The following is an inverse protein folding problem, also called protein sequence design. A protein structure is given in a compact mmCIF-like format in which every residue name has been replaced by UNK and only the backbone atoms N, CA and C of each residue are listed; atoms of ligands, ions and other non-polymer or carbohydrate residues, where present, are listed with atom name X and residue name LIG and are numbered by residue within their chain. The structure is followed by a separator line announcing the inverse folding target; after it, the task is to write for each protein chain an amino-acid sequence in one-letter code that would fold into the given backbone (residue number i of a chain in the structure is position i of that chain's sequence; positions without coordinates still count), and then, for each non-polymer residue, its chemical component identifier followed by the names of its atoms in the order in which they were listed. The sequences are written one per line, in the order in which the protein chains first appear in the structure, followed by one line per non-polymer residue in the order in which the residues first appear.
data_IF_383021594682
#
_entry.id   IF_383021594682
#
_cell.length_a   1.000
_cell.length_b   1.000
_cell.length_c   1.000
_cell.angle_alpha   90.00
_cell.angle_beta   90.00
_cell.angle_gamma   90.00
#
_symmetry.space_group_name_H-M   'P 1'
#
loop_
_entity.id
_entity.type
_entity.pdbx_description
1 polymer ?
#
# COMPACT_ATOMS: atom_id res chain seq x y z
N UNK A 1 20.38 -19.45 5.47
CA UNK A 1 20.25 -18.72 7.05
C UNK A 1 18.71 -18.35 6.68
N UNK A 2 17.92 -18.48 5.42
CA UNK A 2 16.35 -18.07 5.61
C UNK A 2 15.25 -19.00 6.18
N UNK A 3 15.85 -19.92 6.51
CA UNK A 3 15.10 -20.96 6.96
C UNK A 3 14.25 -20.90 8.32
N UNK A 4 15.65 -20.29 8.93
CA UNK A 4 14.81 -20.11 10.35
C UNK A 4 13.92 -18.59 10.94
N UNK A 5 13.76 -17.73 9.92
CA UNK A 5 13.13 -16.49 10.17
C UNK A 5 11.09 -17.18 9.96
N UNK A 6 11.54 -18.32 8.92
CA UNK A 6 9.61 -18.33 8.78
C UNK A 6 9.15 -19.48 10.23
N UNK A 7 9.80 -20.00 11.16
CA UNK A 7 9.80 -20.88 12.25
C UNK A 7 9.92 -19.78 13.39
N UNK A 8 10.13 -18.32 13.38
CA UNK A 8 9.67 -17.81 14.68
C UNK A 8 8.14 -17.42 15.22
N UNK A 9 7.58 -17.55 14.43
CA UNK A 9 6.17 -17.25 14.98
C UNK A 9 4.67 -18.09 14.81
N UNK A 10 5.17 -19.09 14.54
CA UNK A 10 4.07 -20.56 13.66
C UNK A 10 3.38 -20.46 14.93
N UNK A 11 3.95 -21.29 16.50
CA UNK A 11 3.32 -21.27 17.60
C UNK A 11 2.56 -20.23 18.26
N UNK A 12 3.51 -19.10 18.37
CA UNK A 12 2.42 -17.51 18.51
C UNK A 12 1.57 -17.32 17.64
N UNK A 13 1.09 -17.25 15.98
CA UNK A 13 -0.14 -16.92 15.14
C UNK A 13 -0.64 -18.21 15.67
N UNK A 14 -1.12 -19.37 15.74
CA UNK A 14 -1.53 -20.24 16.41
C UNK A 14 -2.39 -20.38 17.59
N UNK A 15 -1.50 -19.97 18.62
CA UNK A 15 -1.98 -19.89 19.88
C UNK A 15 -2.80 -18.34 19.70
N UNK A 16 -2.52 -17.52 19.15
CA UNK A 16 -3.29 -15.79 19.33
C UNK A 16 -4.00 -16.28 18.41
N UNK A 17 -4.42 -17.20 16.90
CA UNK A 17 -5.42 -17.34 16.59
C UNK A 17 -6.68 -18.09 17.83
N UNK A 18 -6.23 -19.30 18.74
CA UNK A 18 -7.24 -19.62 19.41
C UNK A 18 -7.80 -18.59 20.47
N UNK A 19 -7.28 -17.46 20.79
CA UNK A 19 -7.64 -16.28 21.60
C UNK A 19 -9.61 -16.07 20.85
N UNK A 20 -10.09 -15.56 22.24
CA UNK A 20 -11.68 -15.40 21.57
C UNK A 20 -11.56 -14.05 20.65
N UNK A 21 -12.36 -14.34 19.15
CA UNK A 21 -12.70 -13.29 18.56
C UNK A 21 -11.68 -13.20 17.56
N UNK A 22 -10.41 -14.55 17.83
CA UNK A 22 -9.53 -13.60 16.60
C UNK A 22 -9.21 -14.60 15.48
N UNK A 23 -10.62 -15.83 15.50
CA UNK A 23 -10.46 -16.66 13.86
C UNK A 23 -11.38 -15.15 12.83
N UNK A 24 -11.53 -14.38 13.12
CA UNK A 24 -12.07 -13.39 12.24
C UNK A 24 -11.44 -11.87 12.85
N UNK A 25 -11.52 -11.20 11.25
CA UNK A 25 -11.25 -9.77 11.67
C UNK A 25 -11.97 -8.41 12.68
N UNK A 26 -10.92 -7.85 13.29
CA UNK A 26 -11.81 -7.34 14.48
C UNK A 26 -12.95 -6.10 13.61
N UNK A 27 -13.11 -5.57 12.92
CA UNK A 27 -13.69 -4.63 12.17
C UNK A 27 -14.93 -5.02 11.49
N UNK A 28 -14.23 -5.71 10.23
CA UNK A 28 -15.36 -6.17 9.09
C UNK A 28 -15.82 -7.40 9.02
N UNK A 29 -15.85 -8.53 10.39
CA UNK A 29 -16.29 -9.72 9.98
C UNK A 29 -15.52 -10.37 9.06
N UNK A 30 -14.87 -10.34 7.96
CA UNK A 30 -14.14 -11.11 7.26
C UNK A 30 -13.35 -12.42 7.99
N UNK A 31 -14.27 -13.31 7.52
CA UNK A 31 -13.56 -14.68 7.82
C UNK A 31 -12.28 -15.57 7.21
N UNK A 32 -11.78 -14.88 6.05
CA UNK A 32 -10.56 -15.36 5.96
C UNK A 32 -9.34 -14.99 7.11
N UNK A 33 -8.48 -15.84 7.40
CA UNK A 33 -7.48 -15.84 8.45
C UNK A 33 -6.72 -14.29 8.34
N UNK A 34 -7.25 -13.84 9.77
CA UNK A 34 -6.31 -12.66 10.03
C UNK A 34 -4.83 -12.52 9.57
N UNK A 35 -4.22 -11.82 9.40
CA UNK A 35 -2.72 -11.67 8.77
C UNK A 35 -1.99 -10.76 9.22
N UNK A 36 -2.63 -10.07 9.99
CA UNK A 36 -2.31 -8.22 10.53
C UNK A 36 -3.12 -8.62 12.02
N UNK A 37 -1.88 -7.25 13.36
CA UNK A 37 -2.83 -7.22 14.21
C UNK A 37 -2.34 -5.66 14.17
N UNK A 38 -2.94 -5.29 15.32
CA UNK A 38 -2.38 -3.88 16.07
C UNK A 38 -2.03 -4.10 17.76
N UNK A 39 -0.62 -3.72 17.30
CA UNK A 39 0.04 -4.50 18.79
C UNK A 39 -0.27 -4.32 19.91
N UNK A 40 -0.69 -3.05 20.06
CA UNK A 40 -1.29 -2.07 21.16
C UNK A 40 -2.72 -2.16 21.32
N UNK A 41 -3.54 -1.86 20.64
CA UNK A 41 -4.84 -2.19 20.75
C UNK A 41 -5.41 -3.93 21.17
N UNK A 42 -4.47 -4.94 20.76
CA UNK A 42 -4.56 -6.66 21.01
C UNK A 42 -5.79 -6.60 20.17
N UNK A 43 -5.61 -6.44 19.28
CA UNK A 43 -6.50 -7.03 17.78
C UNK A 43 -5.84 -7.36 17.15
N UNK A 44 -6.44 -8.29 16.08
CA UNK A 44 -6.06 -9.36 14.69
C UNK A 44 -6.91 -8.72 13.46
N UNK A 45 -6.47 -8.20 12.51
CA UNK A 45 -7.12 -7.54 11.43
C UNK A 45 -6.82 -8.68 9.89
N UNK A 46 -7.84 -8.25 8.96
CA UNK A 46 -7.96 -8.26 7.73
C UNK A 46 -6.67 -7.51 6.79
N UNK A 47 -5.89 -7.95 5.06
CA UNK A 47 -5.54 -6.49 4.79
C UNK A 47 -6.27 -5.28 4.25
N UNK A 48 -7.40 -5.44 4.41
CA UNK A 48 -8.02 -4.20 4.38
C UNK A 48 -8.06 -3.13 5.32
N UNK A 49 -8.79 -4.10 6.13
CA UNK A 49 -8.53 -2.89 7.44
C UNK A 49 -7.17 -2.77 8.49
N UNK A 50 -6.52 -3.11 8.33
CA UNK A 50 -4.78 -2.68 8.84
C UNK A 50 -4.71 -1.63 7.49
N UNK A 51 -5.40 -1.61 6.70
CA UNK A 51 -5.22 -0.14 5.69
C UNK A 51 -5.60 1.26 6.21
N UNK A 52 -7.21 1.13 7.06
CA UNK A 52 -7.86 1.62 7.99
C UNK A 52 -7.39 2.13 9.11
N UNK A 53 -6.39 1.14 9.86
CA UNK A 53 -5.57 1.31 11.44
C UNK A 53 -4.66 2.04 11.04
N UNK A 54 -3.90 1.99 9.22
CA UNK A 54 -2.39 2.74 9.21
C UNK A 54 -2.90 4.07 9.39
N UNK A 55 -4.16 4.90 8.57
CA UNK A 55 -4.57 6.25 9.27
C UNK A 55 -4.82 6.88 10.35
N UNK A 56 -4.82 5.49 11.52
CA UNK A 56 -5.23 6.49 12.60
C UNK A 56 -4.13 6.77 13.45
N UNK A 57 -2.73 6.64 12.55
CA UNK A 57 -1.19 6.78 13.11
C UNK A 57 -1.07 6.42 14.08
N UNK A 58 0.51 6.12 14.35
CA UNK A 58 1.30 5.13 15.34
C UNK A 58 0.77 5.43 16.84
N UNK A 59 0.43 6.61 17.06
CA UNK A 59 -0.48 6.90 18.45
C UNK A 59 -1.32 6.07 19.42
N UNK A 60 -2.48 5.88 18.40
CA UNK A 60 -3.78 5.04 17.96
C UNK A 60 -3.57 3.59 18.14
N UNK A 61 -2.70 3.49 16.87
CA UNK A 61 -2.89 1.99 16.17
C UNK A 61 -1.77 2.10 15.56
N UNK A 62 -0.79 0.60 16.33
CA UNK A 62 0.25 0.18 15.51
C UNK A 62 0.79 -1.36 14.70
N UNK A 63 0.11 -1.08 13.63
CA UNK A 63 0.08 -2.53 12.63
C UNK A 63 1.06 -2.74 12.68
N UNK A 64 1.53 -4.39 12.69
CA UNK A 64 2.10 -5.50 12.58
C UNK A 64 1.38 -6.65 11.49
N UNK A 65 2.42 -7.14 11.38
CA UNK A 65 1.93 -8.52 10.24
C UNK A 65 2.23 -9.43 11.15
N UNK A 66 1.70 -10.91 11.61
CA UNK A 66 1.85 -11.67 11.97
C UNK A 66 2.40 -12.34 11.27
N UNK A 67 2.96 -12.44 9.97
CA UNK A 67 3.44 -13.37 9.44
C UNK A 67 5.58 -12.74 9.21
N UNK A 68 4.84 -11.48 8.73
CA UNK A 68 6.31 -11.13 8.23
C UNK A 68 6.90 -9.76 9.33
N UNK A 69 7.00 -9.82 10.51
CA UNK A 69 6.93 -8.49 11.22
C UNK A 69 7.78 -9.15 12.52
N UNK A 70 8.74 -8.74 12.91
CA UNK A 70 9.60 -9.67 14.54
C UNK A 70 8.23 -9.06 15.66
N UNK A 71 8.09 -9.71 16.63
CA UNK A 71 7.52 -9.42 17.34
C UNK A 71 8.04 -10.10 18.66
N UNK A 72 8.06 -8.99 19.60
CA UNK A 72 8.58 -8.87 21.27
C UNK A 72 8.05 -9.67 21.96
N UNK A 73 8.35 -10.54 22.86
CA UNK A 73 7.99 -11.52 23.98
C UNK A 73 6.25 -10.54 24.85
N UNK A 74 6.90 -9.43 25.28
CA UNK A 74 5.61 -8.26 25.67
C UNK A 74 4.89 -7.90 24.84
N UNK A 75 4.71 -8.20 23.68
CA UNK A 75 3.79 -7.75 22.42
C UNK A 75 2.96 -8.77 22.51
N UNK A 76 4.02 -10.00 21.92
CA UNK A 76 3.05 -11.56 22.44
C UNK A 76 2.22 -11.64 23.13
N UNK A 77 2.69 -11.55 24.44
CA UNK A 77 1.75 -11.57 25.71
C UNK A 77 0.81 -10.75 25.73
N UNK A 78 0.82 -9.48 25.57
CA UNK A 78 -0.58 -8.49 25.55
C UNK A 78 -1.30 -9.28 24.25
N UNK A 79 -0.66 -9.24 23.16
CA UNK A 79 -1.94 -9.57 22.32
C UNK A 79 -2.41 -10.88 22.37
N UNK A 80 -1.75 -12.30 23.43
CA UNK A 80 -2.47 -13.07 23.66
C UNK A 80 -3.48 -13.20 25.00
N UNK A 81 -3.13 -11.93 26.07
CA UNK A 81 -4.22 -11.44 27.28
C UNK A 81 -5.63 -10.87 26.47
N UNK A 82 -5.15 -10.14 25.29
CA UNK A 82 -6.56 -9.47 24.76
C UNK A 82 -7.07 -10.57 24.32
N UNK A 83 -7.50 -10.38 22.52
CA UNK A 83 -8.36 -10.61 21.87
C UNK A 83 -9.75 -9.84 21.08
N UNK A 84 -10.12 -10.01 19.89
CA UNK A 84 -11.04 -9.41 19.35
C UNK A 84 -12.08 -9.12 20.09
N UNK A 85 -12.54 -10.69 20.86
CA UNK A 85 -13.52 -10.43 21.94
C UNK A 85 -13.49 -9.32 22.91
N UNK A 86 -12.82 -9.57 23.74
CA UNK A 86 -12.66 -8.58 24.87
C UNK A 86 -12.35 -7.15 24.13
N UNK A 87 -11.53 -6.84 23.20
CA UNK A 87 -11.84 -5.48 22.57
C UNK A 87 -12.93 -4.89 22.27
N UNK A 88 -13.54 -6.08 21.41
CA UNK A 88 -14.82 -5.62 20.69
C UNK A 88 -16.06 -5.61 21.65
N UNK A 89 -16.10 -6.06 23.06
CA UNK A 89 -16.86 -6.25 24.13
C UNK A 89 -16.81 -5.03 24.36
N UNK A 90 -15.74 -3.79 24.61
CA UNK A 90 -15.13 -3.05 25.19
C UNK A 90 -15.74 -1.60 24.62
N UNK A 91 -15.37 -1.61 23.18
CA UNK A 91 -15.25 -0.72 21.59
C UNK A 91 -16.26 -0.69 21.19
N UNK A 92 -17.28 -1.79 21.32
CA UNK A 92 -18.57 -1.84 20.38
C UNK A 92 -19.68 -1.93 21.42
N UNK A 93 -19.61 -1.48 22.78
CA UNK A 93 -20.65 -2.21 23.02
C UNK A 93 -21.76 -1.00 22.97
N UNK A 94 -21.97 0.27 22.58
CA UNK A 94 -22.94 0.79 22.38
C UNK A 94 -23.55 0.15 20.65
N UNK A 95 -25.10 0.14 20.79
CA UNK A 95 -25.91 -0.27 19.31
C UNK A 95 -25.34 0.12 18.01
N UNK A 96 -25.33 1.34 18.02
CA UNK A 96 -24.38 1.72 16.76
C UNK A 96 -23.20 0.72 15.97
N UNK A 97 -22.21 0.47 16.75
CA UNK A 97 -21.70 -0.52 16.40
C UNK A 97 -21.95 -1.56 15.03
N UNK A 98 -23.55 -2.46 16.02
CA UNK A 98 -23.67 -3.43 15.38
C UNK A 98 -24.63 -2.99 14.14
N UNK A 99 -24.62 -1.69 14.26
CA UNK A 99 -25.46 -1.13 12.91
C UNK A 99 -24.69 -0.27 11.64
N UNK A 100 -23.21 -0.50 12.35
CA UNK A 100 -22.39 0.21 11.51
C UNK A 100 -21.37 -0.16 11.12
N UNK A 101 -21.05 -1.64 11.61
CA UNK A 101 -20.13 -2.53 11.80
C UNK A 101 -20.16 -3.18 10.07
N UNK A 102 -18.89 -3.29 9.58
CA UNK A 102 -18.55 -3.09 7.69
C UNK A 102 -18.83 -4.54 7.46
N UNK A 103 -19.32 -5.29 6.53
CA UNK A 103 -19.19 -6.45 6.19
C UNK A 103 -17.74 -6.83 5.61
N UNK A 104 -17.10 -7.90 5.01
CA UNK A 104 -15.96 -8.45 4.64
C UNK A 104 -16.05 -7.76 3.25
N UNK A 105 -16.83 -7.45 2.56
CA UNK A 105 -16.88 -7.11 0.82
C UNK A 105 -17.79 -5.38 1.15
N UNK A 106 -17.02 -5.21 2.22
CA UNK A 106 -17.55 -3.29 2.81
C UNK A 106 -16.94 -2.42 1.91
N UNK A 107 -17.34 -1.50 0.98
CA UNK A 107 -16.58 -0.41 0.59
C UNK A 107 -15.16 0.27 1.76
N UNK A 108 -13.90 0.53 1.11
CA UNK A 108 -13.15 0.55 1.99
C UNK A 108 -13.06 1.94 3.03
N UNK A 109 -13.75 3.46 2.32
CA UNK A 109 -14.73 4.36 2.59
C UNK A 109 -15.46 3.50 3.85
N UNK A 110 -16.34 2.76 4.18
CA UNK A 110 -17.26 2.38 5.21
C UNK A 110 -16.67 1.81 6.42
N UNK A 111 -15.16 0.81 6.16
CA UNK A 111 -14.46 0.31 6.94
C UNK A 111 -13.41 1.38 7.53
N UNK A 112 -12.96 2.62 6.73
CA UNK A 112 -12.33 3.55 7.35
C UNK A 112 -13.39 4.49 8.05
N UNK A 113 -14.62 4.68 7.58
CA UNK A 113 -15.34 5.72 8.83
C UNK A 113 -15.33 4.48 10.07
N UNK A 114 -15.95 3.52 10.01
CA UNK A 114 -15.91 2.10 11.31
C UNK A 114 -15.08 2.40 11.98
N UNK A 115 -13.58 2.04 11.86
CA UNK A 115 -12.64 2.25 11.96
C UNK A 115 -12.01 3.41 13.13
N UNK A 116 -12.37 4.32 12.46
CA UNK A 116 -11.91 5.84 12.53
C UNK A 116 -12.91 6.13 13.82
N UNK A 117 -14.37 5.69 13.81
CA UNK A 117 -15.23 6.19 15.22
C UNK A 117 -15.09 5.20 15.95
N UNK A 118 -14.60 3.92 16.01
CA UNK A 118 -14.15 3.28 17.06
C UNK A 118 -12.93 3.51 17.66
N UNK A 119 -11.87 3.69 16.72
CA UNK A 119 -10.97 3.78 17.58
C UNK A 119 -9.93 4.95 18.07
N UNK A 120 -10.05 5.73 17.16
CA UNK A 120 -9.80 7.05 17.40
C UNK A 120 -11.05 8.29 17.97
N UNK A 121 -12.54 8.05 17.85
CA UNK A 121 -13.60 8.97 18.54
C UNK A 121 -14.11 8.15 19.35
N UNK A 122 -13.71 6.91 19.43
CA UNK A 122 -14.52 6.06 21.12
C UNK A 122 -15.85 6.09 20.92
N UNK A 123 -16.29 6.14 19.71
CA UNK A 123 -17.85 6.85 19.49
C UNK A 123 -19.09 5.44 19.66
N UNK A 124 -18.14 4.17 20.11
CA UNK A 124 -19.06 2.84 20.58
C UNK A 124 -18.71 2.36 21.49
N UNK A 125 -17.98 2.56 22.34
CA UNK A 125 -17.48 2.16 23.68
C UNK A 125 -18.92 2.38 24.86
N UNK A 126 -19.10 1.96 25.81
CA UNK A 126 -19.79 2.36 26.86
C UNK A 126 -19.85 3.79 27.07
N UNK A 127 -20.94 4.50 26.95
CA UNK A 127 -21.14 6.01 26.89
C UNK A 127 -20.49 7.04 25.69
N UNK A 128 -20.42 6.61 24.72
CA UNK A 128 -19.74 7.14 23.32
C UNK A 128 -21.31 7.50 22.76
N UNK A 129 -21.05 8.56 22.17
CA UNK A 129 -22.22 9.56 21.35
C UNK A 129 -22.51 8.55 20.09
N UNK A 130 -21.96 7.26 19.29
CA UNK A 130 -22.66 6.26 18.78
C UNK A 130 -22.34 7.28 17.39
N UNK A 131 -21.72 8.15 17.34
CA UNK A 131 -21.91 8.88 15.59
C UNK A 131 -20.84 8.08 14.86
N UNK A 132 -20.82 7.74 13.70
CA UNK A 132 -19.97 7.17 12.66
C UNK A 132 -19.51 8.73 12.12
N UNK A 133 -18.10 8.71 11.94
CA UNK A 133 -17.49 9.91 11.41
C UNK A 133 -17.61 9.52 9.69
N UNK A 134 -18.42 10.82 8.89
CA UNK A 134 -18.37 10.54 7.13
C UNK A 134 -16.81 10.54 7.24
N UNK A 135 -16.71 9.27 6.25
CA UNK A 135 -15.29 9.19 5.61
C UNK A 135 -15.27 10.68 4.40
N UNK A 136 -14.36 11.41 4.57
CA UNK A 136 -14.39 12.69 4.23
C UNK A 136 -14.25 12.84 2.69
N UNK A 137 -14.99 13.43 2.13
CA UNK A 137 -15.53 13.44 0.60
C UNK A 137 -14.18 14.25 0.54
N UNK A 138 -13.25 13.85 -0.80
CA UNK A 138 -12.32 14.77 -1.37
C UNK A 138 -13.01 15.31 -2.29
N UNK A 139 -12.53 16.86 -2.70
CA UNK A 139 -13.22 17.55 -3.42
C UNK A 139 -13.37 17.25 -4.92
N UNK A 140 -14.37 17.76 -5.20
CA UNK A 140 -15.08 17.52 -6.44
C UNK A 140 -14.05 17.57 -8.21
N UNK A 141 -13.09 18.42 -7.85
CA UNK A 141 -12.15 18.53 -9.02
C UNK A 141 -10.93 17.88 -9.65
N UNK A 142 -11.12 16.09 -9.22
CA UNK A 142 -10.56 15.33 -10.46
C UNK A 142 -10.85 13.71 -10.11
N UNK A 143 -12.48 14.18 -10.07
CA UNK A 143 -13.36 12.60 -9.87
C UNK A 143 -13.80 12.73 -11.09
N UNK A 144 -13.07 11.72 -12.14
CA UNK A 144 -13.64 10.90 -13.19
C UNK A 144 -14.13 9.49 -12.03
N UNK A 145 -15.88 9.72 -11.73
CA UNK A 145 -16.65 8.66 -11.86
C UNK A 145 -16.27 7.50 -10.57
N UNK A 146 -16.64 8.00 -9.18
CA UNK A 146 -16.35 6.56 -8.37
C UNK A 146 -15.17 5.59 -8.36
N UNK A 147 -14.21 5.77 -8.23
CA UNK A 147 -13.13 5.78 -7.46
C UNK A 147 -12.44 5.96 -6.83
N UNK A 148 -12.08 5.40 -5.45
CA UNK A 148 -11.80 5.88 -4.08
C UNK A 148 -10.13 5.62 -4.47
N UNK A 149 -9.27 7.56 -3.52
CA UNK A 149 -7.90 6.79 -3.51
C UNK A 149 -7.36 6.38 -2.33
N UNK A 150 -6.64 5.02 -2.04
CA UNK A 150 -5.91 4.88 -0.93
C UNK A 150 -4.54 6.15 -0.96
N UNK A 151 -4.28 6.90 -1.52
CA UNK A 151 -3.59 7.90 -1.31
C UNK A 151 -2.57 8.46 -2.53
N UNK A 152 -1.67 9.22 -2.55
CA UNK A 152 -0.77 10.00 -3.63
C UNK A 152 0.34 9.32 -3.59
N UNK A 153 1.02 8.42 -4.61
CA UNK A 153 2.12 7.91 -4.48
C UNK A 153 3.20 9.65 -5.66
N UNK A 154 3.91 9.82 -4.72
CA UNK A 154 5.09 10.84 -5.56
C UNK A 154 5.90 10.58 -5.78
N UNK A 155 6.06 10.11 -6.82
CA UNK A 155 7.34 9.09 -7.61
C UNK A 155 8.29 10.11 -8.79
N UNK A 156 9.29 10.13 -7.68
CA UNK A 156 10.57 11.17 -8.05
C UNK A 156 11.45 10.07 -9.32
N UNK A 157 11.23 10.16 -10.55
CA UNK A 157 12.29 9.12 -11.57
C UNK A 157 13.61 10.38 -11.72
N UNK A 158 14.79 9.26 -10.92
CA UNK A 158 15.66 10.34 -11.24
C UNK A 158 16.73 10.06 -12.39
N UNK A 159 17.12 8.77 -12.94
CA UNK A 159 18.02 7.89 -14.05
C UNK A 159 17.67 6.43 -14.31
N UNK A 160 18.07 6.61 -15.24
CA UNK A 160 18.11 4.61 -15.74
C UNK A 160 19.42 4.64 -15.71
N UNK A 161 19.58 3.34 -16.11
CA UNK A 161 21.28 2.86 -16.35
C UNK A 161 21.20 1.43 -17.13
N UNK A 162 22.14 1.62 -17.93
CA UNK A 162 22.40 0.41 -18.70
C UNK A 162 20.91 0.18 -19.48
N UNK A 163 20.30 0.97 -20.19
CA UNK A 163 18.98 0.76 -20.83
C UNK A 163 19.32 -0.19 -22.43
N UNK A 164 18.52 -0.55 -22.74
CA UNK A 164 18.48 -1.38 -24.16
C UNK A 164 18.58 -0.39 -25.18
N UNK A 165 19.27 -0.78 -26.23
CA UNK A 165 19.10 0.41 -27.51
C UNK A 165 17.97 -0.30 -28.40
N UNK A 166 17.02 -0.05 -28.25
CA UNK A 166 15.58 -0.52 -29.46
C UNK A 166 16.37 0.04 -30.76
N UNK A 167 16.90 1.38 -30.50
CA UNK A 167 16.99 1.97 -32.78
C UNK A 167 18.73 1.33 -32.94
N UNK A 168 19.37 0.65 -32.88
CA UNK A 168 20.06 0.01 -33.05
C UNK A 168 20.35 -0.82 -34.76
N UNK A 169 19.43 -0.02 -35.53
CA UNK A 169 18.81 -0.81 -36.69
C UNK A 169 20.48 -0.98 -37.60
N UNK A 170 21.89 -0.26 -37.50
CA UNK A 170 22.66 0.13 -38.01
C UNK A 170 23.99 -1.33 -37.43
N UNK A 171 23.70 -1.37 -35.90
CA UNK A 171 25.30 -2.49 -35.62
C UNK A 171 25.94 -1.30 -35.24
N UNK A 172 26.11 -0.10 -35.52
CA UNK A 172 26.81 1.10 -35.66
C UNK A 172 27.10 2.05 -34.30
N UNK A 173 25.81 1.70 -33.57
CA UNK A 173 25.94 2.34 -32.23
C UNK A 173 25.64 3.91 -32.38
N UNK A 174 25.20 4.25 -33.54
CA UNK A 174 24.78 6.22 -34.02
C UNK A 174 23.27 6.66 -33.57
N UNK A 175 22.71 5.72 -33.80
CA UNK A 175 21.44 5.83 -32.85
C UNK A 175 21.11 5.33 -31.57
N UNK A 176 20.49 5.97 -30.57
CA UNK A 176 20.11 5.40 -29.05
C UNK A 176 18.74 5.88 -29.06
N UNK A 177 18.34 4.56 -28.27
CA UNK A 177 16.57 4.63 -27.73
C UNK A 177 16.79 6.13 -27.15
N UNK A 178 15.84 6.84 -27.17
CA UNK A 178 15.03 8.30 -26.79
C UNK A 178 13.76 7.82 -25.35
N UNK A 179 14.39 7.38 -24.21
CA UNK A 179 14.13 6.98 -23.38
C UNK A 179 12.81 7.62 -22.47
N UNK A 180 11.64 7.23 -22.22
CA UNK A 180 11.14 7.97 -21.21
C UNK A 180 10.13 6.89 -20.39
N UNK A 181 9.75 7.11 -19.16
CA UNK A 181 9.41 6.44 -17.88
C UNK A 181 7.79 6.98 -18.14
N UNK A 182 7.39 5.56 -18.02
CA UNK A 182 5.55 5.48 -17.68
C UNK A 182 5.21 4.94 -16.17
N UNK A 183 4.72 5.61 -15.50
CA UNK A 183 4.19 5.26 -13.80
C UNK A 183 2.55 4.77 -14.26
N UNK A 184 2.34 4.02 -13.97
CA UNK A 184 0.92 3.27 -14.81
C UNK A 184 0.40 2.40 -12.90
N UNK A 185 -0.91 3.10 -12.66
CA UNK A 185 -1.13 2.53 -11.38
C UNK A 185 -2.21 1.02 -11.51
N UNK A 186 -2.38 0.45 -10.56
CA UNK A 186 -3.44 -0.87 -10.71
C UNK A 186 -4.60 -0.91 -11.90
N UNK A 187 -5.05 0.75 -11.63
CA UNK A 187 -6.43 1.01 -12.34
C UNK A 187 -6.26 1.51 -13.89
N UNK A 188 -5.17 1.28 -14.36
CA UNK A 188 -4.49 2.05 -15.29
C UNK A 188 -4.65 3.46 -15.66
N UNK A 189 -4.34 4.13 -14.79
CA UNK A 189 -3.73 5.57 -14.61
C UNK A 189 -2.58 5.65 -14.74
N UNK A 190 -2.16 6.69 -15.75
CA UNK A 190 -0.62 6.86 -15.95
C UNK A 190 -0.11 7.98 -15.59
N UNK A 191 1.23 8.39 -15.50
CA UNK A 191 1.94 9.75 -15.54
C UNK A 191 3.01 9.66 -16.00
N UNK A 192 3.99 9.74 -17.02
CA UNK A 192 5.30 9.86 -17.83
C UNK A 192 6.21 11.04 -17.48
N UNK A 193 7.62 10.84 -17.68
CA UNK A 193 8.81 11.46 -17.79
C UNK A 193 8.72 12.45 -19.41
N UNK A 194 9.34 13.30 -19.79
CA UNK A 194 9.81 13.93 -20.62
C UNK A 194 10.73 12.86 -21.33
N UNK A 195 10.89 12.55 -22.38
CA UNK A 195 11.95 11.73 -23.45
C UNK A 195 13.34 12.79 -23.19
N UNK A 196 14.16 11.86 -22.87
CA UNK A 196 15.57 12.26 -23.24
C UNK A 196 15.93 11.46 -24.65
N UNK A 197 16.33 12.36 -25.69
CA UNK A 197 17.15 12.24 -26.88
C UNK A 197 18.14 11.37 -26.88
N UNK A 198 18.52 10.18 -27.58
CA UNK A 198 19.67 9.71 -27.30
C UNK A 198 20.45 9.38 -26.69
N UNK A 199 20.23 8.55 -25.03
CA UNK A 199 20.60 8.31 -24.19
C UNK A 199 19.86 6.78 -23.00
N UNK A 200 21.08 5.91 -23.31
CA UNK A 200 20.99 4.52 -22.45
C UNK A 200 20.97 4.97 -21.02
N UNK A 201 21.40 5.89 -20.22
CA UNK A 201 21.69 6.55 -19.11
C UNK A 201 20.91 7.91 -18.46
N UNK A 202 19.78 7.85 -19.17
CA UNK A 202 19.28 9.26 -18.79
C UNK A 202 18.99 9.58 -17.11
N UNK A 203 18.99 11.00 -17.02
CA UNK A 203 18.59 11.58 -15.97
C UNK A 203 18.10 12.52 -16.05
N UNK A 204 16.29 12.21 -15.54
CA UNK A 204 15.21 12.95 -15.85
C UNK A 204 15.17 13.76 -14.38
N UNK A 205 15.39 13.19 -13.36
CA UNK A 205 15.02 14.16 -11.91
C UNK A 205 13.57 15.02 -11.99
N UNK A 206 12.47 13.90 -12.48
CA UNK A 206 11.44 14.61 -12.66
C UNK A 206 10.48 13.54 -11.71
N UNK A 207 9.77 14.38 -11.50
CA UNK A 207 8.26 13.99 -10.10
C UNK A 207 7.61 13.91 -10.63
N UNK A 208 6.82 12.44 -10.91
CA UNK A 208 5.56 12.11 -11.00
C UNK A 208 4.69 12.17 -9.81
N UNK A 209 3.25 12.43 -9.99
CA UNK A 209 1.97 12.31 -9.20
C UNK A 209 0.82 11.28 -9.66
N UNK A 210 1.12 10.15 -8.84
CA UNK A 210 0.07 9.29 -9.36
C UNK A 210 -1.46 9.20 -8.20
N UNK A 211 -2.68 9.28 -8.27
CA UNK A 211 -3.38 8.67 -7.10
C UNK A 211 -3.58 7.60 -7.11
N UNK A 212 -3.35 6.61 -6.45
CA UNK A 212 -3.36 5.05 -5.85
C UNK A 212 -4.10 4.72 -5.49
N UNK A 213 -5.46 4.09 -5.90
CA UNK A 213 -6.60 3.60 -5.53
C UNK A 213 -6.40 2.33 -4.68
N UNK A 214 -5.02 1.49 -4.80
CA UNK A 214 -5.28 0.20 -3.68
C UNK A 214 -3.34 0.31 -3.51
N UNK A 215 -3.48 -0.09 -2.48
CA UNK A 215 -1.56 -0.37 -2.35
C UNK A 215 -0.83 -1.32 -3.05
N UNK A 216 -1.72 -2.09 -3.82
CA UNK A 216 -0.77 -3.02 -5.06
C UNK A 216 0.08 -1.60 -5.50
N UNK A 217 0.91 -3.20 -6.33
CA UNK A 217 2.45 -2.22 -6.73
C UNK A 217 1.85 -1.41 -8.01
N UNK A 218 2.60 -0.12 -7.64
CA UNK A 218 2.92 0.58 -9.15
C UNK A 218 3.37 -0.44 -10.40
N UNK A 219 3.05 -0.24 -11.51
CA UNK A 219 4.16 -0.60 -12.53
C UNK A 219 4.10 0.71 -13.29
N UNK A 220 6.38 0.26 -13.22
CA UNK A 220 7.50 1.48 -13.91
C UNK A 220 7.23 0.48 -15.38
N UNK A 221 7.13 1.65 -16.42
CA UNK A 221 7.90 0.88 -17.75
C UNK A 221 8.31 1.94 -18.56
N UNK A 222 9.56 1.32 -19.26
CA UNK A 222 10.24 2.36 -19.53
C UNK A 222 10.55 2.14 -21.15
N UNK A 223 10.23 3.39 -22.19
CA UNK A 223 9.86 3.34 -22.90
C UNK A 223 10.29 4.07 -24.38
N UNK A 224 10.73 3.39 -25.74
CA UNK A 224 11.80 4.29 -26.50
C UNK A 224 10.88 5.47 -27.29
N UNK A 225 10.70 6.39 -26.97
CA UNK A 225 9.71 7.63 -28.09
C UNK A 225 10.07 7.51 -29.51
N UNK A 226 9.53 7.15 -30.42
CA UNK A 226 9.75 7.05 -31.77
C UNK A 226 8.56 8.11 -32.16
N UNK A 227 9.36 9.25 -33.15
CA UNK A 227 8.13 10.25 -33.92
C UNK A 227 7.54 9.69 -35.06
N UNK A 228 7.47 8.29 -34.96
CA UNK A 228 6.78 7.88 -36.40
C UNK A 228 6.05 6.28 -36.12
N UNK A 229 6.75 6.12 -35.50
CA UNK A 229 6.39 4.36 -35.59
C UNK A 229 5.52 4.37 -33.59
N UNK A 230 5.27 2.96 -33.58
CA UNK A 230 4.90 2.64 -32.19
C UNK A 230 5.95 2.38 -31.14
N UNK A 231 5.79 3.11 -30.40
CA UNK A 231 7.04 3.25 -29.52
C UNK A 231 7.41 1.71 -29.00
N UNK A 232 8.93 1.36 -28.69
CA UNK A 232 9.25 0.01 -28.13
C UNK A 232 9.33 0.15 -26.70
N UNK A 233 8.91 -1.16 -26.25
CA UNK A 233 9.10 -1.24 -24.85
C UNK A 233 10.78 -1.36 -24.40
N UNK A 234 11.47 -1.00 -23.93
CA UNK A 234 12.82 -1.11 -22.86
C UNK A 234 12.46 -1.99 -21.70
N UNK A 235 11.49 -2.33 -21.51
CA UNK A 235 11.28 -3.02 -20.27
C UNK A 235 10.29 -2.33 -18.92
N UNK A 236 10.11 -3.25 -18.17
CA UNK A 236 9.72 -3.00 -17.20
C UNK A 236 9.73 -3.74 -15.31
N UNK A 237 9.15 -2.90 -14.43
CA UNK A 237 9.39 -3.12 -13.02
C UNK A 237 8.26 -2.50 -11.77
N UNK A 238 8.22 -3.52 -10.46
CA UNK A 238 7.33 -3.25 -9.75
C UNK A 238 7.40 -2.33 -9.13
N UNK A 239 6.55 -1.19 -8.59
CA UNK A 239 7.22 -0.46 -7.45
C UNK A 239 6.29 -0.64 -6.00
N UNK A 240 6.61 -1.93 -5.18
CA UNK A 240 5.99 -2.23 -4.52
C UNK A 240 5.43 -0.82 -3.08
N UNK A 241 4.18 -0.66 -3.58
CA UNK A 241 4.38 0.51 -1.83
C UNK A 241 3.82 0.30 -0.40
N UNK A 242 3.70 -1.09 -0.22
CA UNK A 242 3.46 -1.59 0.80
C UNK A 242 5.06 -1.45 1.57
N UNK A 243 5.09 -1.10 2.82
CA UNK A 243 6.15 -1.00 3.44
C UNK A 243 7.14 0.25 3.52
N UNK A 244 6.48 1.31 2.47
CA UNK A 244 7.42 2.53 2.87
C UNK A 244 6.86 3.54 4.25
N UNK A 245 7.27 4.08 4.87
CA UNK A 245 7.41 5.30 5.78
C UNK A 245 6.58 6.35 5.52
N UNK A 246 5.20 6.88 6.01
CA UNK A 246 4.63 7.71 5.10
C UNK A 246 5.23 8.64 5.49
N UNK A 247 4.87 9.89 4.07
CA UNK A 247 5.28 10.74 4.20
C UNK A 247 6.92 11.08 4.10
N UNK A 248 7.69 10.09 4.08
CA UNK A 248 9.10 9.86 3.45
C UNK A 248 9.61 9.14 2.44
N UNK A 249 10.58 10.19 1.56
CA UNK A 249 11.03 9.69 0.68
C UNK A 249 11.81 8.29 0.65
N UNK A 250 11.25 7.32 -0.21
CA UNK A 250 12.60 5.98 -0.26
C UNK A 250 13.08 6.03 -1.36
N UNK A 251 14.34 5.91 -1.79
CA UNK A 251 15.48 5.53 -2.80
C UNK A 251 14.87 4.04 -2.86
N UNK A 252 14.31 3.75 -3.70
CA UNK A 252 14.29 1.95 -5.04
C UNK A 252 14.79 2.14 -6.06
N UNK A 253 15.76 1.23 -6.23
CA UNK A 253 16.26 0.88 -7.82
C UNK A 253 15.39 -0.36 -8.36
N UNK A 254 15.15 -0.02 -9.16
CA UNK A 254 14.18 -1.18 -10.02
C UNK A 254 14.79 -1.55 -11.17
N UNK A 255 15.34 -2.85 -10.80
CA UNK A 255 15.72 -3.89 -12.06
C UNK A 255 14.52 -3.86 -13.62
N UNK A 256 15.11 -3.55 -14.84
CA UNK A 256 13.71 -3.65 -15.39
C UNK A 256 13.97 -5.66 -15.82
N UNK A 257 12.47 -5.62 -15.99
CA UNK A 257 12.18 -7.16 -16.60
C UNK A 257 11.46 -7.09 -17.84
N UNK A 258 11.31 -8.51 -18.58
CA UNK A 258 10.49 -8.46 -19.61
C UNK A 258 11.64 -8.76 -20.92
N UNK A 259 11.32 -9.33 -22.20
CA UNK A 259 11.64 -9.55 -22.93
C UNK A 259 11.49 -8.57 -24.80
N UNK A 260 12.50 -7.27 -24.84
CA UNK A 260 13.69 -7.63 -24.20
C UNK A 260 13.62 -6.45 -23.42
N UNK A 261 14.62 -6.67 -22.08
CA UNK A 261 15.17 -5.81 -21.44
C UNK A 261 16.60 -5.41 -21.02
N UNK A 262 17.04 -4.73 -20.64
CA UNK A 262 18.51 -4.29 -19.72
C UNK A 262 18.25 -3.13 -18.89
N UNK A 263 19.29 -3.66 -17.86
CA UNK A 263 19.46 -2.51 -16.90
C UNK A 263 17.89 -1.97 -15.95
N UNK A 264 18.40 -0.70 -15.48
CA UNK A 264 17.31 -0.02 -13.87
C UNK A 264 17.35 1.04 -14.05
N UNK A 265 16.28 1.38 -13.36
CA UNK A 265 15.50 2.91 -13.05
C UNK A 265 15.92 3.04 -11.64
N UNK A 266 16.26 4.23 -11.11
CA UNK A 266 16.15 4.64 -9.92
C UNK A 266 15.16 5.94 -10.02
N UNK A 267 14.42 5.31 -8.89
CA UNK A 267 13.30 6.28 -8.19
C UNK A 267 12.87 6.92 -6.53
N UNK A 268 12.60 7.68 -6.57
CA UNK A 268 12.63 8.10 -5.30
C UNK A 268 11.04 8.13 -4.41
N UNK A 269 10.36 7.53 -3.91
CA UNK A 269 8.36 7.14 -3.29
C UNK A 269 9.09 7.89 -2.32
N UNK A 270 7.67 8.71 -2.54
CA UNK A 270 6.84 9.13 -1.35
C UNK A 270 5.20 8.74 -1.58
N UNK A 271 5.00 7.70 -0.28
CA UNK A 271 3.08 7.37 -0.48
C UNK A 271 2.78 8.95 0.81
N UNK A 272 2.51 9.90 0.14
CA UNK A 272 1.03 10.63 1.02
C UNK A 272 -0.01 9.86 0.81
N UNK A 273 0.07 8.97 1.68
CA UNK A 273 -1.58 8.44 2.63
C UNK A 273 -2.42 10.08 2.35
N UNK A 274 -3.51 9.81 1.68
CA UNK A 274 -4.67 11.01 2.19
C UNK A 274 -4.57 10.60 3.54
N UNK A 275 -4.04 10.99 4.37
CA UNK A 275 -3.94 11.93 5.52
C UNK A 275 -4.87 12.71 5.79
N UNK A 276 -5.60 13.23 6.97
CA UNK A 276 -5.32 12.57 8.11
C UNK A 276 -6.73 12.37 9.13
#
# INVERSE_FOLDING_TARGET
MAAAALAVNGDFYDRLLAVGGNSACADCASKEPPTWASSNLGVVLCNECVGAHRGLGVHISKPLSLKMDAWSEEAQAFMLSKGNAVVNAELEAHSAAAASKPDADAPLETKVAFVKSKYEKMAFKAGGDGVVVEAARTSDRFSSKGQVHAGIAIVRVLKAHDLLNADDSTGLGLDKSDPYVKIISPTGKSAQTKVIDNDLNPEWNETLQLNVDDLKPLRLEVWDSDTLTADDPLGHGDIVLTGLAPGEPTKKKVELIGHPSQGWVEVEITFAALDA
#
